data_IF_189594892837
#
_entry.id   IF_189594892837
#
_cell.length_a   1.000
_cell.length_b   1.000
_cell.length_c   1.000
_cell.angle_alpha   90.00
_cell.angle_beta   90.00
_cell.angle_gamma   90.00
#
_symmetry.space_group_name_H-M   'P 1'
#
loop_
_entity.id
_entity.type
_entity.pdbx_description
1 polymer ?
#
# COMPACT_ATOMS: atom_id res chain seq x y z
N UNK A 1 -16.98 -7.34 -76.44
CA UNK A 1 -17.03 -8.75 -76.81
C UNK A 1 -15.46 -9.17 -76.00
N UNK A 2 -15.80 -9.94 -74.77
CA UNK A 2 -15.42 -11.48 -75.13
C UNK A 2 -13.46 -11.27 -74.65
N UNK A 3 -13.20 -11.17 -73.63
CA UNK A 3 -12.55 -12.58 -72.77
C UNK A 3 -11.54 -13.21 -73.08
N UNK A 4 -10.39 -13.68 -72.41
CA UNK A 4 -10.30 -13.98 -71.58
C UNK A 4 -8.91 -14.60 -70.93
N UNK A 5 -8.15 -15.21 -69.60
CA UNK A 5 -7.23 -16.10 -69.27
C UNK A 5 -6.10 -14.67 -68.76
N UNK A 6 -5.50 -15.51 -67.58
CA UNK A 6 -5.63 -16.65 -66.78
C UNK A 6 -5.19 -16.05 -65.45
N UNK A 7 -5.23 -16.23 -64.19
CA UNK A 7 -4.33 -17.39 -63.19
C UNK A 7 -5.21 -17.50 -62.01
N UNK A 8 -5.69 -18.44 -61.59
CA UNK A 8 -5.33 -19.42 -60.64
C UNK A 8 -5.22 -19.30 -59.19
N UNK A 9 -6.39 -19.27 -58.34
CA UNK A 9 -6.48 -20.63 -57.78
C UNK A 9 -6.10 -20.45 -55.90
N UNK A 10 -7.01 -20.46 -54.98
CA UNK A 10 -6.75 -21.07 -53.34
C UNK A 10 -7.43 -20.72 -52.85
N UNK A 11 -8.92 -20.96 -52.22
CA UNK A 11 -9.31 -22.25 -51.27
C UNK A 11 -9.01 -21.72 -49.71
N UNK A 12 -9.87 -21.28 -49.07
CA UNK A 12 -10.93 -21.85 -48.28
C UNK A 12 -11.80 -21.14 -47.19
N UNK A 13 -13.09 -21.22 -47.40
CA UNK A 13 -13.74 -21.58 -46.36
C UNK A 13 -13.85 -20.37 -44.89
N UNK A 14 -15.03 -19.57 -44.92
CA UNK A 14 -16.69 -19.94 -44.02
C UNK A 14 -15.92 -20.34 -42.31
N UNK A 15 -15.97 -19.18 -41.63
CA UNK A 15 -17.32 -20.30 -40.16
C UNK A 15 -17.93 -18.81 -39.63
N UNK A 16 -19.22 -18.89 -38.92
CA UNK A 16 -20.10 -18.18 -38.78
C UNK A 16 -19.31 -18.08 -37.02
N UNK A 17 -19.92 -16.98 -36.62
CA UNK A 17 -20.23 -16.91 -35.14
C UNK A 17 -21.37 -15.61 -34.68
N UNK A 18 -22.11 -16.48 -34.00
CA UNK A 18 -23.34 -15.55 -33.16
C UNK A 18 -23.60 -14.52 -33.07
N UNK A 19 -24.73 -13.64 -32.83
CA UNK A 19 -25.33 -12.50 -32.05
C UNK A 19 -25.38 -13.79 -30.83
N UNK A 20 -25.14 -12.85 -29.73
CA UNK A 20 -25.93 -12.40 -28.56
C UNK A 20 -25.04 -11.67 -27.70
N UNK A 21 -25.52 -10.53 -27.83
CA UNK A 21 -24.86 -9.01 -26.86
C UNK A 21 -25.98 -9.31 -25.85
N UNK A 22 -25.54 -9.81 -24.79
CA UNK A 22 -25.96 -9.22 -23.71
C UNK A 22 -25.52 -8.20 -23.34
N UNK A 23 -26.12 -7.17 -23.33
CA UNK A 23 -25.92 -6.02 -22.89
C UNK A 23 -25.65 -5.88 -21.52
N UNK A 24 -24.29 -5.90 -20.85
CA UNK A 24 -23.57 -5.57 -20.12
C UNK A 24 -24.37 -4.75 -19.35
N UNK A 25 -25.17 -4.23 -18.58
CA UNK A 25 -25.71 -3.43 -17.39
C UNK A 25 -24.43 -2.72 -16.60
N UNK A 26 -23.33 -1.70 -17.31
CA UNK A 26 -22.90 -0.74 -16.39
C UNK A 26 -23.43 -0.42 -15.54
N UNK A 27 -23.74 -0.52 -14.15
CA UNK A 27 -24.30 0.00 -12.81
C UNK A 27 -23.45 1.57 -12.46
N UNK A 28 -23.79 2.54 -13.39
CA UNK A 28 -23.06 3.90 -13.42
C UNK A 28 -24.24 4.72 -11.64
N UNK A 29 -23.08 4.63 -11.43
CA UNK A 29 -23.26 5.42 -9.78
C UNK A 29 -23.51 7.07 -10.18
N UNK A 30 -24.20 7.86 -9.56
CA UNK A 30 -24.20 9.14 -10.12
C UNK A 30 -22.83 9.47 -9.08
N UNK A 31 -22.27 10.97 -9.73
CA UNK A 31 -20.76 11.90 -9.18
C UNK A 31 -21.72 12.56 -8.31
N UNK A 32 -21.50 12.66 -7.21
CA UNK A 32 -21.84 13.16 -5.81
C UNK A 32 -21.26 14.57 -6.16
N UNK A 33 -20.92 15.68 -5.91
CA UNK A 33 -20.58 17.04 -5.79
C UNK A 33 -18.83 16.93 -5.83
N UNK A 34 -18.24 17.85 -6.59
CA UNK A 34 -16.33 17.78 -6.52
C UNK A 34 -15.58 18.02 -5.31
N UNK A 35 -15.01 17.62 -4.91
CA UNK A 35 -13.88 18.07 -3.56
C UNK A 35 -12.76 18.55 -4.86
N UNK A 36 -12.35 19.62 -4.27
CA UNK A 36 -11.98 20.89 -5.05
C UNK A 36 -10.55 20.30 -4.67
N UNK A 37 -10.02 19.91 -5.98
CA UNK A 37 -8.22 19.83 -5.67
C UNK A 37 -7.85 21.25 -5.39
N UNK A 38 -7.18 21.26 -3.63
CA UNK A 38 -6.28 23.02 -4.25
C UNK A 38 -4.99 22.57 -5.39
N UNK A 39 -5.26 23.18 -6.44
CA UNK A 39 -4.01 23.30 -7.25
C UNK A 39 -2.64 24.54 -7.04
N UNK A 40 -2.73 24.37 -6.02
CA UNK A 40 -1.57 25.33 -5.52
C UNK A 40 -2.07 25.43 -4.28
N UNK A 41 -0.44 25.09 -2.94
CA UNK A 41 -0.03 25.63 -2.15
C UNK A 41 0.76 24.13 -1.54
N UNK A 42 2.47 24.38 -1.39
CA UNK A 42 3.43 23.88 -0.60
C UNK A 42 3.69 22.37 -0.36
N UNK A 43 3.39 21.35 -1.90
CA UNK A 43 4.50 20.60 -1.70
C UNK A 43 5.32 21.23 -1.75
N UNK A 44 7.00 20.77 -0.85
CA UNK A 44 8.25 21.32 -0.80
C UNK A 44 8.63 20.93 -2.54
N UNK A 45 8.59 21.60 -3.53
CA UNK A 45 8.74 21.05 -4.89
C UNK A 45 10.29 21.50 -4.71
N UNK A 46 11.53 20.17 -5.04
CA UNK A 46 12.63 20.84 -5.99
C UNK A 46 11.98 20.95 -7.29
N UNK A 47 11.99 22.19 -7.38
CA UNK A 47 12.06 22.43 -9.19
C UNK A 47 13.12 21.54 -9.75
N UNK A 48 12.44 20.64 -10.04
CA UNK A 48 13.41 19.44 -11.59
C UNK A 48 12.36 20.25 -12.32
N UNK A 49 13.33 21.20 -13.08
CA UNK A 49 13.12 22.30 -14.85
C UNK A 49 12.24 21.07 -15.73
N UNK A 50 10.93 21.22 -15.81
CA UNK A 50 10.28 20.33 -16.96
C UNK A 50 10.87 20.22 -17.89
N UNK A 51 12.20 19.92 -18.53
CA UNK A 51 13.37 20.13 -19.60
C UNK A 51 13.89 19.27 -19.46
N UNK A 52 13.99 18.28 -18.59
CA UNK A 52 15.14 16.86 -18.66
C UNK A 52 14.54 15.81 -19.69
N UNK A 53 15.69 15.80 -20.53
CA UNK A 53 15.34 14.69 -21.36
C UNK A 53 16.83 13.32 -20.70
N UNK A 54 17.06 12.52 -20.55
CA UNK A 54 17.79 11.48 -20.66
C UNK A 54 17.08 9.98 -20.46
N UNK A 55 17.05 9.07 -20.94
CA UNK A 55 18.09 8.09 -21.75
C UNK A 55 18.15 7.19 -20.09
N UNK A 56 18.25 5.50 -20.57
CA UNK A 56 18.74 4.63 -20.05
C UNK A 56 20.06 4.75 -18.80
N UNK A 57 18.99 4.06 -17.48
CA UNK A 57 20.46 4.28 -16.48
C UNK A 57 20.92 5.55 -15.98
N UNK A 58 20.07 5.98 -14.63
CA UNK A 58 20.84 6.93 -13.90
C UNK A 58 19.54 8.69 -13.64
N UNK A 59 18.51 8.74 -14.07
CA UNK A 59 17.13 9.75 -13.60
C UNK A 59 16.61 9.32 -12.87
N UNK A 60 15.82 9.70 -11.52
CA UNK A 60 14.82 9.56 -10.97
C UNK A 60 13.82 10.76 -10.87
N UNK A 61 12.69 10.26 -11.70
CA UNK A 61 11.27 11.38 -12.02
C UNK A 61 11.20 11.21 -10.70
N UNK A 62 10.78 11.82 -10.10
CA UNK A 62 9.94 12.18 -8.96
C UNK A 62 8.68 12.43 -9.41
N UNK A 63 7.59 11.80 -8.84
CA UNK A 63 6.46 11.46 -8.92
C UNK A 63 6.19 12.51 -7.43
N UNK A 64 4.71 13.32 -7.86
CA UNK A 64 4.49 13.69 -6.03
C UNK A 64 3.88 12.79 -5.58
N UNK A 65 4.03 12.33 -3.72
CA UNK A 65 3.41 11.99 -3.27
C UNK A 65 1.73 11.70 -3.21
N UNK A 66 1.01 11.01 -3.06
CA UNK A 66 -0.15 11.58 -2.99
C UNK A 66 -0.85 10.29 -1.92
N UNK A 67 -1.80 9.85 -1.48
CA UNK A 67 -2.76 9.40 -0.64
C UNK A 67 -4.28 9.50 -1.03
N UNK A 68 -5.16 8.77 -1.93
CA UNK A 68 -6.20 9.00 -2.22
C UNK A 68 -6.79 7.62 -1.45
N UNK A 69 -8.31 7.79 -1.03
CA UNK A 69 -9.28 6.90 -0.33
C UNK A 69 -10.78 6.59 -0.81
N UNK A 70 -10.79 5.39 -1.00
CA UNK A 70 -11.67 5.52 -1.99
C UNK A 70 -12.83 4.78 -1.16
N UNK A 71 -14.88 4.68 -1.56
CA UNK A 71 -15.21 4.02 -0.88
C UNK A 71 -16.40 3.25 -1.93
N UNK A 72 -17.03 2.07 -2.07
CA UNK A 72 -18.17 1.53 -2.99
C UNK A 72 -18.63 0.39 -2.53
N UNK A 73 -19.13 0.17 -3.59
CA UNK A 73 -20.26 -1.20 -2.92
C UNK A 73 -20.12 -2.30 -4.23
N UNK A 74 -19.58 -3.64 -3.83
CA UNK A 74 -19.93 -4.89 -5.03
C UNK A 74 -20.82 -5.55 -4.88
N UNK A 75 -21.09 -6.77 -5.84
CA UNK A 75 -22.21 -7.30 -5.64
C UNK A 75 -23.12 -7.58 -4.52
N UNK A 76 -23.86 -6.97 -4.79
CA UNK A 76 -25.62 -6.76 -4.32
C UNK A 76 -25.28 -6.12 -3.21
N UNK A 77 -24.35 -5.10 -2.22
CA UNK A 77 -23.84 -4.25 -1.16
C UNK A 77 -22.80 -4.67 -0.80
N UNK A 78 -21.91 -5.63 -0.84
CA UNK A 78 -21.01 -5.55 0.04
C UNK A 78 -19.69 -4.36 -0.02
N UNK A 79 -19.74 -3.53 0.57
CA UNK A 79 -19.15 -2.21 0.85
C UNK A 79 -17.30 -3.00 0.89
N UNK A 80 -16.87 -1.89 0.51
CA UNK A 80 -15.66 -1.39 0.16
C UNK A 80 -14.83 -0.23 0.41
N UNK A 81 -13.00 -0.01 0.93
CA UNK A 81 -12.90 0.88 1.10
C UNK A 81 -11.40 0.39 0.51
N UNK A 82 -10.86 1.40 -0.32
CA UNK A 82 -9.21 1.19 -0.93
C UNK A 82 -8.97 2.07 -0.07
N UNK A 83 -7.77 1.88 -0.22
CA UNK A 83 -6.74 3.44 0.17
C UNK A 83 -5.47 3.19 -1.08
N UNK A 84 -4.89 4.22 -1.48
CA UNK A 84 -4.29 4.00 -3.02
C UNK A 84 -3.26 5.21 -2.71
N UNK A 85 -1.66 4.80 -2.48
CA UNK A 85 -0.83 5.58 -2.36
C UNK A 85 0.40 5.71 -3.16
N UNK A 86 0.88 6.53 -3.48
CA UNK A 86 2.27 7.24 -4.56
C UNK A 86 3.31 7.10 -3.48
N UNK A 87 4.15 6.18 -3.75
CA UNK A 87 5.32 6.25 -2.67
C UNK A 87 6.66 5.65 -3.17
N UNK A 88 7.59 6.02 -3.40
CA UNK A 88 9.17 5.88 -2.89
C UNK A 88 8.91 4.25 -3.52
N UNK A 89 9.29 3.09 -4.33
CA UNK A 89 9.31 1.96 -5.03
C UNK A 89 10.86 1.68 -3.95
N UNK A 90 11.20 0.15 -3.11
CA UNK A 90 12.51 -0.21 -3.13
C UNK A 90 12.94 -0.13 -4.24
N UNK A 91 14.16 -0.44 -3.88
CA UNK A 91 15.81 -1.50 -4.96
C UNK A 91 15.87 -0.72 -6.10
N UNK A 92 14.93 -0.14 -6.50
CA UNK A 92 15.13 0.54 -8.39
C UNK A 92 14.86 1.90 -8.14
N UNK A 93 14.43 2.98 -7.23
CA UNK A 93 14.14 4.74 -7.08
C UNK A 93 12.96 4.44 -8.69
N UNK A 94 11.92 5.09 -7.83
CA UNK A 94 11.06 5.41 -8.62
C UNK A 94 9.08 5.49 -7.95
N UNK A 95 8.22 5.70 -8.28
CA UNK A 95 7.14 6.17 -7.41
C UNK A 95 6.44 4.86 -8.27
N UNK A 96 5.83 4.15 -6.75
CA UNK A 96 4.81 3.26 -7.23
C UNK A 96 3.26 3.22 -6.80
N UNK A 97 2.31 2.85 -7.50
CA UNK A 97 1.15 3.53 -7.19
C UNK A 97 1.05 2.09 -6.47
N UNK A 98 0.73 2.11 -5.35
CA UNK A 98 0.47 0.66 -4.12
C UNK A 98 -1.23 1.14 -3.85
N UNK A 99 -1.80 -0.29 -2.93
CA UNK A 99 -2.72 0.26 -2.08
C UNK A 99 -3.81 -0.97 -1.71
N UNK A 100 -4.28 -0.92 -0.52
CA UNK A 100 -4.90 -1.64 0.09
C UNK A 100 -6.68 -1.68 -0.36
N UNK A 101 -6.85 -2.91 -0.37
CA UNK A 101 -8.62 -2.79 -0.08
C UNK A 101 -8.71 -3.72 0.60
N UNK A 102 -9.81 -3.03 1.56
CA UNK A 102 -11.06 -4.17 2.66
C UNK A 102 -12.05 -4.29 1.92
N UNK A 103 -13.15 -5.69 1.67
CA UNK A 103 -14.11 -5.95 1.61
C UNK A 103 -14.98 -6.40 2.10
N UNK A 104 -16.00 -5.78 3.18
CA UNK A 104 -16.68 -6.49 4.05
C UNK A 104 -17.23 -7.56 3.97
N UNK A 105 -17.24 -8.09 4.75
CA UNK A 105 -17.00 -9.34 5.51
C UNK A 105 -16.03 -9.97 5.19
N UNK A 106 -14.83 -9.75 4.43
CA UNK A 106 -13.36 -10.27 4.50
C UNK A 106 -12.58 -10.57 5.78
N UNK A 107 -11.69 -11.66 5.40
CA UNK A 107 -10.75 -11.77 6.67
C UNK A 107 -9.58 -10.73 6.53
N UNK A 108 -9.47 -10.14 5.35
CA UNK A 108 -7.76 -9.38 5.60
C UNK A 108 -7.90 -8.46 4.46
N UNK A 109 -6.97 -7.58 4.38
CA UNK A 109 -6.61 -6.50 3.49
C UNK A 109 -6.35 -7.05 2.34
N UNK A 110 -6.01 -6.83 1.00
CA UNK A 110 -6.17 -7.13 -0.41
C UNK A 110 -5.03 -6.31 -0.46
N UNK A 111 -3.56 -6.54 -0.89
CA UNK A 111 -2.89 -5.37 -1.04
C UNK A 111 -2.62 -5.31 -2.74
N UNK A 112 -2.32 -4.49 -3.36
CA UNK A 112 -1.73 -4.14 -4.64
C UNK A 112 -1.46 -3.65 -5.18
N UNK A 113 -0.21 -3.50 -6.25
CA UNK A 113 0.22 -2.64 -7.01
C UNK A 113 -0.19 -2.29 -8.68
N UNK A 114 0.02 -0.96 -8.74
CA UNK A 114 -0.77 -0.69 -10.20
C UNK A 114 0.53 -0.48 -11.05
N UNK A 115 0.63 -1.30 -11.99
CA UNK A 115 1.41 -0.98 -13.30
C UNK A 115 0.77 -0.15 -14.49
N UNK A 116 1.84 0.51 -15.58
CA UNK A 116 1.46 1.15 -16.60
C UNK A 116 1.91 1.23 -17.78
N UNK A 117 1.14 0.37 -18.59
CA UNK A 117 1.78 0.44 -20.07
C UNK A 117 1.48 1.34 -21.06
N UNK A 118 2.78 1.42 -21.38
CA UNK A 118 2.65 2.97 -22.27
C UNK A 118 1.65 3.10 -23.43
N UNK A 119 0.84 2.22 -23.76
CA UNK A 119 0.37 1.96 -24.77
C UNK A 119 -1.75 2.29 -24.08
N UNK A 120 -1.75 2.33 -23.10
CA UNK A 120 -2.68 2.75 -22.20
C UNK A 120 -2.78 4.28 -21.66
N UNK A 121 -4.34 4.42 -21.38
CA UNK A 121 -3.95 5.74 -20.61
C UNK A 121 -4.43 4.96 -19.08
N UNK A 122 -5.02 3.98 -18.64
CA UNK A 122 -4.50 4.07 -17.52
C UNK A 122 -3.65 3.00 -16.98
N UNK A 123 -3.51 2.71 -15.66
CA UNK A 123 -2.75 1.82 -14.65
C UNK A 123 -3.71 0.51 -14.36
N UNK A 124 -3.10 -0.71 -14.30
CA UNK A 124 -3.84 -2.10 -13.96
C UNK A 124 -3.02 -2.34 -13.03
N UNK A 125 -3.73 -3.32 -12.38
CA UNK A 125 -3.11 -4.33 -10.89
C UNK A 125 -4.44 -5.43 -11.36
N UNK A 126 -3.65 -6.24 -10.79
CA UNK A 126 -4.44 -8.03 -10.17
C UNK A 126 -4.03 -8.32 -9.01
N UNK A 127 -5.21 -9.09 -8.45
CA UNK A 127 -5.41 -9.51 -7.05
C UNK A 127 -5.74 -11.22 -7.82
N UNK A 128 -4.84 -11.92 -7.02
CA UNK A 128 -4.65 -13.38 -7.99
C UNK A 128 -5.38 -14.14 -7.31
N UNK A 129 -6.07 -14.13 -6.08
CA UNK A 129 -6.53 -14.90 -4.83
C UNK A 129 -7.88 -13.31 -4.13
N UNK A 130 -8.79 -13.69 -4.73
CA UNK A 130 -10.33 -13.25 -4.18
C UNK A 130 -11.27 -14.07 -4.00
N UNK A 131 -12.22 -14.12 -2.97
CA UNK A 131 -13.42 -15.09 -2.87
C UNK A 131 -13.16 -16.44 -3.42
N UNK A 132 -12.58 -17.11 -2.63
CA UNK A 132 -12.28 -18.61 -3.33
C UNK A 132 -11.78 -18.74 -4.68
N UNK A 133 -11.08 -18.11 -5.15
CA UNK A 133 -9.99 -18.36 -6.46
C UNK A 133 -10.13 -17.64 -7.73
N UNK A 134 -11.11 -16.07 -7.40
CA UNK A 134 -11.32 -15.73 -8.53
C UNK A 134 -10.45 -14.04 -8.65
N UNK A 135 -10.09 -13.76 -9.66
CA UNK A 135 -8.96 -12.87 -9.76
C UNK A 135 -10.05 -11.60 -10.08
N UNK A 136 -9.08 -10.52 -8.70
CA UNK A 136 -9.87 -8.85 -8.94
C UNK A 136 -9.30 -8.39 -9.84
N UNK A 137 -9.21 -7.32 -10.69
CA UNK A 137 -8.64 -7.07 -12.06
C UNK A 137 -9.32 -5.43 -11.75
N UNK A 138 -8.26 -4.76 -11.52
CA UNK A 138 -8.20 -2.71 -11.18
C UNK A 138 -7.64 -2.03 -12.33
N UNK A 139 -8.15 -1.24 -12.81
CA UNK A 139 -7.86 -0.22 -13.22
C UNK A 139 -8.13 1.03 -12.79
N UNK A 140 -6.86 1.96 -12.71
CA UNK A 140 -6.99 3.46 -12.28
C UNK A 140 -7.21 4.54 -13.82
N UNK A 141 -7.83 4.93 -13.92
CA UNK A 141 -8.20 6.13 -14.71
C UNK A 141 -7.38 7.53 -14.31
N UNK A 142 -7.91 8.35 -15.35
CA UNK A 142 -7.58 9.98 -14.93
C UNK A 142 -6.57 10.23 -13.35
N UNK A 143 -5.74 9.14 -13.48
CA UNK A 143 -4.90 10.05 -11.68
C UNK A 143 -4.79 11.25 -11.89
N UNK A 144 -4.75 12.00 -10.47
CA UNK A 144 -5.25 13.40 -9.96
C UNK A 144 -5.93 14.17 -11.24
N UNK A 145 -6.83 13.57 -11.83
CA UNK A 145 -7.95 14.89 -12.04
C UNK A 145 -9.41 14.40 -11.24
N UNK A 146 -10.27 15.43 -11.99
CA UNK A 146 -11.61 15.41 -11.51
C UNK A 146 -12.70 14.33 -11.48
N UNK A 147 -11.87 13.70 -12.49
CA UNK A 147 -12.52 12.52 -13.18
C UNK A 147 -11.78 11.08 -13.01
N UNK A 148 -11.26 11.23 -11.69
CA UNK A 148 -10.48 9.81 -11.40
C UNK A 148 -11.43 8.95 -10.77
N UNK A 149 -11.14 7.68 -11.07
CA UNK A 149 -12.14 6.67 -10.48
C UNK A 149 -11.15 5.03 -10.72
N UNK A 150 -11.30 4.23 -10.06
CA UNK A 150 -11.26 2.96 -10.30
C UNK A 150 -12.38 1.84 -10.85
N UNK A 151 -11.77 1.43 -11.58
CA UNK A 151 -12.53 0.08 -12.41
C UNK A 151 -12.18 -1.00 -11.72
N UNK A 152 -12.89 -1.39 -11.07
CA UNK A 152 -12.76 -2.85 -10.77
C UNK A 152 -13.76 -3.88 -11.32
N UNK A 153 -13.19 -5.09 -11.66
CA UNK A 153 -13.57 -6.21 -12.48
C UNK A 153 -13.43 -6.85 -11.51
N UNK A 154 -14.81 -8.03 -11.41
CA UNK A 154 -14.71 -9.18 -10.69
C UNK A 154 -16.14 -9.79 -11.34
N UNK A 155 -15.77 -11.05 -11.27
CA UNK A 155 -16.67 -12.32 -11.94
C UNK A 155 -17.81 -11.11 -13.82
N UNK A 156 -16.38 -11.03 -14.47
CA UNK A 156 -16.99 -10.16 -15.34
C UNK A 156 -17.50 -9.18 -15.25
N UNK A 157 -18.63 -8.38 -14.09
CA UNK A 157 -19.28 -7.64 -13.44
C UNK A 157 -17.71 -5.99 -13.47
N UNK A 158 -18.40 -5.41 -13.93
CA UNK A 158 -17.90 -4.02 -13.40
C UNK A 158 -18.31 -2.52 -12.47
N UNK A 159 -17.60 -2.51 -11.94
CA UNK A 159 -18.19 -1.71 -10.54
C UNK A 159 -17.01 -0.34 -11.04
N UNK A 160 -17.29 1.26 -11.43
CA UNK A 160 -16.87 2.47 -11.03
C UNK A 160 -16.54 2.88 -9.55
N UNK A 161 -15.53 2.64 -9.01
CA UNK A 161 -15.14 2.96 -7.72
C UNK A 161 -14.74 4.64 -7.86
N UNK A 162 -15.05 5.73 -7.21
CA UNK A 162 -14.85 6.72 -6.72
C UNK A 162 -13.78 7.29 -5.71
N UNK A 163 -13.20 8.45 -5.69
CA UNK A 163 -12.81 8.78 -4.29
C UNK A 163 -13.93 9.20 -3.18
N UNK A 164 -13.77 8.71 -2.30
CA UNK A 164 -14.18 8.66 -1.19
C UNK A 164 -14.65 10.62 -0.63
N UNK A 165 -15.70 10.51 -0.36
CA UNK A 165 -16.15 11.92 0.21
C UNK A 165 -15.66 11.96 1.88
N UNK A 166 -15.75 10.68 2.49
CA UNK A 166 -16.19 10.55 3.96
C UNK A 166 -14.60 10.54 4.53
N UNK A 167 -13.55 9.67 4.20
CA UNK A 167 -12.40 9.50 4.45
C UNK A 167 -11.69 10.64 4.22
N UNK A 168 -10.33 11.19 5.70
CA UNK A 168 -9.87 11.86 5.28
C UNK A 168 -8.86 12.68 4.08
N UNK A 169 -8.66 13.30 4.02
CA UNK A 169 -7.80 13.99 2.65
C UNK A 169 -6.46 13.76 3.76
N UNK A 170 -5.70 13.84 2.34
CA UNK A 170 -4.10 13.52 2.84
C UNK A 170 -3.26 14.77 2.56
N UNK A 171 -2.44 15.40 2.86
CA UNK A 171 -1.30 16.25 2.05
C UNK A 171 -0.02 15.50 2.15
N UNK A 172 0.32 14.99 1.15
CA UNK A 172 1.56 13.72 1.32
C UNK A 172 3.07 14.91 1.20
N UNK A 173 3.88 14.56 2.32
CA UNK A 173 5.39 14.80 2.13
C UNK A 173 6.24 13.81 1.77
N UNK A 174 7.21 13.85 1.16
CA UNK A 174 8.45 12.90 1.03
C UNK A 174 9.88 13.92 1.20
N UNK A 175 10.66 13.28 2.22
CA UNK A 175 12.01 13.67 2.02
C UNK A 175 12.97 12.90 1.77
N UNK A 176 13.34 12.80 1.08
CA UNK A 176 14.69 11.88 -0.05
C UNK A 176 15.73 12.40 0.28
N UNK A 177 16.57 12.32 1.42
CA UNK A 177 17.80 12.20 1.37
C UNK A 177 19.00 11.79 0.48
N UNK A 178 19.31 12.47 -0.38
CA UNK A 178 20.68 12.05 -1.77
C UNK A 178 21.80 12.83 -0.39
N UNK A 179 22.58 11.34 0.05
CA UNK A 179 24.42 11.58 0.39
C UNK A 179 24.82 11.96 -0.78
N UNK A 180 24.42 12.96 -1.75
CA UNK A 180 25.54 12.69 -2.47
C UNK A 180 26.68 13.17 -2.44
N UNK A 181 27.46 11.90 -2.91
CA UNK A 181 28.62 11.86 -3.38
C UNK A 181 28.75 13.36 -4.91
N UNK A 182 29.74 14.01 -4.83
CA UNK A 182 29.97 14.49 -6.01
C UNK A 182 30.21 13.63 -7.15
N UNK A 183 29.30 13.22 -7.92
CA UNK A 183 29.63 12.14 -8.83
C UNK A 183 29.65 12.60 -10.13
N UNK A 184 29.50 13.98 -10.07
CA UNK A 184 30.25 14.58 -11.70
C UNK A 184 31.60 14.82 -11.45
N UNK A 185 32.65 15.02 -10.42
CA UNK A 185 33.68 14.15 -10.65
C UNK A 185 34.28 13.01 -10.55
N UNK A 186 34.05 12.21 -10.38
CA UNK A 186 34.19 10.85 -10.23
C UNK A 186 33.39 9.82 -11.07
N UNK A 187 32.24 10.16 -12.33
CA UNK A 187 31.93 9.89 -13.36
C UNK A 187 32.89 10.17 -14.41
N UNK A 188 33.60 11.44 -14.74
CA UNK A 188 34.44 12.29 -15.50
C UNK A 188 35.79 11.01 -15.12
N UNK A 189 36.48 10.87 -14.52
CA UNK A 189 37.31 9.50 -14.79
C UNK A 189 36.92 8.77 -15.00
N UNK A 190 37.36 8.14 -16.02
CA UNK A 190 36.85 6.22 -16.83
C UNK A 190 37.66 5.31 -15.70
N UNK A 191 37.47 5.39 -14.65
CA UNK A 191 38.14 4.62 -13.67
C UNK A 191 36.79 4.45 -12.81
N UNK A 192 35.69 5.35 -12.83
CA UNK A 192 34.48 5.16 -11.92
C UNK A 192 34.05 3.65 -11.96
N UNK A 193 34.34 2.66 -11.48
CA UNK A 193 33.55 1.51 -11.23
C UNK A 193 32.25 1.16 -11.45
N UNK A 194 31.36 0.92 -11.97
CA UNK A 194 29.63 0.85 -12.32
C UNK A 194 29.11 0.36 -10.95
N UNK A 195 29.75 0.75 -9.52
CA UNK A 195 29.42 0.10 -8.46
C UNK A 195 29.08 0.85 -7.72
N UNK A 196 28.86 2.68 -7.64
CA UNK A 196 28.43 3.23 -6.88
C UNK A 196 26.81 3.90 -6.77
N UNK A 197 26.36 2.84 -6.04
CA UNK A 197 25.14 3.59 -6.05
C UNK A 197 24.80 4.27 -4.16
N UNK A 198 24.20 5.55 -4.65
CA UNK A 198 24.55 6.44 -3.59
C UNK A 198 23.25 5.91 -2.56
N UNK A 199 23.56 6.18 -1.50
CA UNK A 199 22.98 5.48 0.62
C UNK A 199 21.56 6.58 0.45
N UNK A 200 20.68 6.08 -0.20
CA UNK A 200 19.40 6.96 -0.26
C UNK A 200 18.46 6.84 1.53
N UNK A 201 17.71 7.79 2.34
CA UNK A 201 16.94 7.61 3.15
C UNK A 201 15.99 8.27 2.61
N UNK A 202 14.62 7.90 2.48
CA UNK A 202 13.13 8.10 2.30
C UNK A 202 12.53 7.96 3.74
N UNK A 203 11.62 9.17 3.42
CA UNK A 203 10.58 9.67 4.77
C UNK A 203 9.28 9.77 4.14
N UNK A 204 7.63 8.75 3.55
CA UNK A 204 6.98 9.61 3.44
C UNK A 204 5.86 9.89 4.55
N UNK A 205 5.57 10.87 4.74
CA UNK A 205 4.76 11.14 5.87
C UNK A 205 3.64 12.15 4.91
N UNK A 206 2.38 11.98 6.01
CA UNK A 206 1.13 12.62 5.41
C UNK A 206 0.17 13.23 6.33
N UNK A 207 0.18 14.83 6.17
CA UNK A 207 -0.71 15.20 7.22
C UNK A 207 -2.52 15.11 6.96
N UNK A 208 -2.87 14.96 8.28
CA UNK A 208 -4.52 14.69 8.01
C UNK A 208 -5.25 15.87 7.51
N UNK A 209 -5.58 15.76 6.53
CA UNK A 209 -6.58 17.19 6.29
C UNK A 209 -8.22 16.62 6.14
N UNK A 210 -8.70 16.88 7.31
CA UNK A 210 -10.47 17.03 7.37
C UNK A 210 -11.14 18.32 7.66
N UNK A 211 -12.21 18.33 6.97
CA UNK A 211 -13.09 19.25 6.57
C UNK A 211 -14.10 18.35 7.82
N UNK A 212 -14.41 17.13 8.22
CA UNK A 212 -15.42 16.48 8.35
C UNK A 212 -15.06 16.00 10.26
N UNK A 213 -15.68 17.00 10.93
CA UNK A 213 -15.75 16.95 12.59
C UNK A 213 -16.23 14.94 13.04
N UNK A 214 -15.92 14.24 12.41
CA UNK A 214 -15.91 13.61 13.16
C UNK A 214 -14.35 12.39 12.83
N UNK A 215 -13.70 13.28 12.47
CA UNK A 215 -12.19 12.85 12.31
C UNK A 215 -11.10 14.19 12.61
N UNK A 216 -12.23 15.49 12.86
CA UNK A 216 -11.24 16.61 13.80
C UNK A 216 -10.19 15.66 15.21
N UNK A 217 -10.57 14.82 15.82
CA UNK A 217 -9.71 14.49 17.14
C UNK A 217 -8.77 13.69 16.68
N UNK A 218 -8.95 12.96 15.55
CA UNK A 218 -7.43 12.06 14.60
C UNK A 218 -6.70 13.85 14.22
N UNK A 219 -7.44 14.82 13.06
CA UNK A 219 -6.42 16.20 13.08
C UNK A 219 -5.72 16.46 14.30
N UNK A 220 -6.68 16.66 15.24
CA UNK A 220 -5.94 17.45 16.59
C UNK A 220 -4.55 16.49 17.38
N UNK A 221 -5.12 15.25 17.54
CA UNK A 221 -3.74 14.48 18.00
C UNK A 221 -3.05 13.55 17.40
N UNK A 222 -2.83 12.91 16.06
CA UNK A 222 -2.59 12.56 14.81
C UNK A 222 -2.43 12.92 13.04
N UNK A 223 -2.09 14.34 14.03
CA UNK A 223 -2.34 15.22 12.73
C UNK A 223 -1.18 15.09 11.17
N UNK A 224 -0.08 14.46 11.93
CA UNK A 224 1.11 13.64 10.54
C UNK A 224 0.83 12.32 11.44
N UNK A 225 0.64 11.80 9.99
CA UNK A 225 0.68 9.93 9.81
C UNK A 225 2.07 9.84 10.17
N UNK A 226 3.06 10.29 11.33
CA UNK A 226 4.69 10.05 11.34
C UNK A 226 4.88 9.19 13.11
N UNK A 227 5.53 8.18 12.97
CA UNK A 227 5.90 7.72 14.43
C UNK A 227 6.89 8.07 15.01
N UNK A 228 7.65 9.21 14.47
CA UNK A 228 8.71 9.56 15.49
C UNK A 228 8.54 10.94 16.10
N UNK A 229 8.20 10.74 16.94
CA UNK A 229 7.59 12.64 18.08
C UNK A 229 8.90 13.29 17.78
N UNK A 230 10.03 12.45 17.91
CA UNK A 230 11.30 13.67 17.75
C UNK A 230 11.63 14.50 16.64
N UNK A 231 11.23 13.85 15.43
CA UNK A 231 11.58 14.26 14.17
C UNK A 231 10.45 15.21 13.24
N UNK A 232 8.72 14.94 14.20
CA UNK A 232 8.29 15.80 13.36
C UNK A 232 8.26 17.69 14.18
N UNK A 233 8.95 17.68 15.23
CA UNK A 233 8.97 19.25 15.62
C UNK A 233 10.42 19.73 15.01
N UNK A 234 11.38 19.22 14.35
CA UNK A 234 12.37 19.57 13.66
C UNK A 234 12.65 19.06 12.73
N UNK A 235 11.40 18.66 11.67
CA UNK A 235 11.92 18.16 10.05
C UNK A 235 12.54 19.19 9.42
N UNK A 236 12.52 20.51 9.80
CA UNK A 236 12.98 21.75 8.96
C UNK A 236 14.67 22.14 9.44
N UNK A 237 14.50 21.48 10.45
CA UNK A 237 16.77 21.58 11.15
C UNK A 237 17.18 20.62 10.95
N UNK A 238 16.63 19.51 10.10
CA UNK A 238 17.34 18.57 10.10
C UNK A 238 19.07 18.43 9.05
N UNK A 239 19.62 18.45 9.53
CA UNK A 239 20.79 18.56 8.99
C UNK A 239 21.65 17.24 9.13
N UNK A 240 21.19 16.32 8.21
CA UNK A 240 22.17 14.97 8.49
C UNK A 240 23.48 15.37 8.27
N UNK A 241 24.17 15.16 9.43
CA UNK A 241 26.29 15.76 9.81
C UNK A 241 26.73 13.83 9.24
N UNK A 242 26.24 13.85 7.72
CA UNK A 242 27.31 12.64 7.63
C UNK A 242 28.48 13.28 7.24
N UNK A 243 29.59 12.89 8.28
CA UNK A 243 30.96 12.88 7.74
C UNK A 243 31.47 12.08 6.56
N UNK A 244 31.35 12.86 4.90
CA UNK A 244 31.70 11.60 4.21
C UNK A 244 33.30 11.46 4.14
N UNK A 245 33.90 10.30 4.69
CA UNK A 245 35.14 9.47 4.86
C UNK A 245 35.31 9.13 3.61
N UNK A 246 36.45 9.53 2.99
CA UNK A 246 37.05 8.66 1.83
C UNK A 246 36.85 7.32 2.20
N UNK A 247 36.44 6.33 1.11
CA UNK A 247 36.41 4.95 1.13
C UNK A 247 37.71 4.45 0.81
N UNK A 248 38.39 3.85 2.32
CA UNK A 248 40.15 3.22 2.45
C UNK A 248 39.75 1.87 1.46
N UNK A 249 39.48 1.16 0.30
CA UNK A 249 38.92 0.39 -0.04
C UNK A 249 37.94 -0.06 -1.00
N UNK A 250 37.84 -0.98 -2.20
CA UNK A 250 36.57 -1.68 -3.13
C UNK A 250 35.74 -1.99 -2.11
N UNK A 251 36.09 -2.74 -1.07
CA UNK A 251 35.37 -3.60 -0.23
C UNK A 251 34.37 -2.63 1.01
N UNK A 252 34.84 -1.52 1.10
CA UNK A 252 34.06 -0.36 1.67
C UNK A 252 32.82 0.12 1.39
N UNK A 253 32.68 0.03 0.30
CA UNK A 253 31.98 0.40 -0.89
C UNK A 253 30.04 0.36 -0.54
N UNK A 254 29.64 -0.09 0.86
CA UNK A 254 28.33 -0.48 0.72
C UNK A 254 27.09 0.86 0.04
N UNK A 255 26.51 0.08 -0.65
CA UNK A 255 25.18 1.01 -0.85
C UNK A 255 24.08 0.96 0.71
N UNK A 256 23.35 1.82 0.91
CA UNK A 256 22.69 1.55 2.05
C UNK A 256 21.49 2.16 1.28
N UNK A 257 20.17 1.21 1.34
CA UNK A 257 18.87 2.06 1.56
C UNK A 257 18.27 2.12 2.66
N UNK A 258 17.32 2.83 2.79
CA UNK A 258 16.52 3.10 3.99
C UNK A 258 15.17 3.87 3.40
N UNK A 259 13.45 3.14 4.17
CA UNK A 259 12.12 3.51 3.48
C UNK A 259 11.73 3.63 4.44
N UNK A 260 11.11 4.34 5.06
CA UNK A 260 9.70 4.29 5.82
C UNK A 260 8.50 4.76 5.33
N UNK A 261 7.20 4.44 5.01
CA UNK A 261 6.04 4.91 4.94
C UNK A 261 5.00 4.46 5.76
N UNK A 262 3.97 5.67 5.76
CA UNK A 262 3.28 5.50 6.72
C UNK A 262 1.76 5.81 6.23
N UNK A 263 0.75 4.86 5.67
CA UNK A 263 -0.36 4.89 5.09
C UNK A 263 -1.62 4.52 5.77
N UNK A 264 -2.50 5.08 5.84
CA UNK A 264 -4.29 4.38 5.99
C UNK A 264 -4.36 2.95 5.60
N UNK A 265 -5.03 1.95 5.97
CA UNK A 265 -5.19 0.88 5.57
C UNK A 265 -6.78 0.69 5.71
N UNK A 266 -6.93 1.11 7.11
CA UNK A 266 -8.59 0.67 6.80
C UNK A 266 -9.15 2.23 8.10
N UNK A 267 -10.58 2.65 7.75
CA UNK A 267 -10.90 3.73 8.75
C UNK A 267 -12.51 3.20 8.55
N UNK A 268 -13.36 3.47 9.68
CA UNK A 268 -14.75 3.42 9.73
C UNK A 268 -15.22 4.31 11.14
N UNK A 269 -16.12 4.26 11.64
CA UNK A 269 -16.62 5.11 13.18
C UNK A 269 -16.18 4.83 14.05
N UNK A 270 -15.46 3.78 14.50
CA UNK A 270 -14.76 3.50 15.77
C UNK A 270 -13.00 3.40 15.61
N UNK A 271 -12.51 2.68 14.45
CA UNK A 271 -11.11 2.74 14.31
C UNK A 271 -10.71 3.01 13.54
N UNK A 272 -9.87 3.77 13.11
CA UNK A 272 -8.54 4.43 12.22
C UNK A 272 -7.21 3.57 12.10
N UNK A 273 -7.23 2.90 11.31
CA UNK A 273 -6.25 1.44 11.08
C UNK A 273 -5.28 2.26 10.02
N UNK A 274 -3.42 1.88 10.69
CA UNK A 274 -2.18 2.96 9.81
C UNK A 274 -1.16 1.96 9.89
N UNK A 275 -0.59 1.63 8.96
CA UNK A 275 0.16 0.91 8.77
C UNK A 275 1.53 1.57 8.53
N UNK A 276 2.73 1.41 9.46
CA UNK A 276 4.17 1.81 9.18
C UNK A 276 4.93 1.02 8.54
N UNK A 277 5.36 1.22 7.22
CA UNK A 277 6.16 0.09 6.88
C UNK A 277 7.65 0.59 6.57
N UNK A 278 8.63 -0.36 7.03
CA UNK A 278 9.80 -0.05 7.00
C UNK A 278 10.28 -0.99 6.01
N UNK A 279 11.55 -0.14 5.36
CA UNK A 279 12.77 -1.15 5.07
C UNK A 279 14.06 -0.88 4.80
N UNK A 280 15.13 -2.04 5.05
CA UNK A 280 16.60 -1.43 5.06
C UNK A 280 17.58 -2.03 4.55
N UNK A 281 18.51 -1.75 3.88
CA UNK A 281 19.63 -2.37 2.92
C UNK A 281 20.32 -1.96 3.57
N UNK A 282 21.61 -3.19 3.65
CA UNK A 282 23.16 -2.24 4.56
C UNK A 282 24.06 -3.04 3.80
N UNK A 283 24.32 -4.00 2.08
CA UNK A 283 24.90 -4.02 1.54
C UNK A 283 25.13 -5.58 1.85
N UNK A 284 23.91 -6.46 2.03
CA UNK A 284 24.20 -7.62 1.81
C UNK A 284 23.36 -8.35 0.86
N UNK A 285 23.15 -9.77 1.36
CA UNK A 285 22.23 -10.28 -0.08
C UNK A 285 21.20 -10.30 -0.55
N UNK A 286 20.33 -9.45 0.83
CA UNK A 286 18.85 -8.62 -0.08
C UNK A 286 18.72 -7.40 1.39
N UNK A 287 17.87 -6.97 1.10
CA UNK A 287 17.27 -5.81 2.40
C UNK A 287 16.23 -6.44 3.47
N UNK A 288 16.09 -5.88 4.42
CA UNK A 288 14.96 -6.25 5.83
C UNK A 288 13.87 -5.33 5.72
N UNK A 289 12.71 -6.15 5.57
CA UNK A 289 11.51 -5.43 6.07
C UNK A 289 10.32 -5.51 6.77
N UNK A 290 9.75 -4.54 7.01
CA UNK A 290 8.49 -4.81 7.99
C UNK A 290 7.56 -3.78 8.07
N UNK A 291 6.55 -3.89 8.31
CA UNK A 291 4.83 -3.36 8.44
C UNK A 291 4.68 -3.76 9.72
N UNK A 292 4.48 -2.46 10.55
CA UNK A 292 3.51 -1.92 11.98
C UNK A 292 2.22 -1.97 11.46
N UNK A 293 1.17 -2.20 12.55
CA UNK A 293 0.14 -1.75 12.31
C UNK A 293 -0.30 -1.26 13.71
N UNK A 294 -0.97 0.49 13.62
CA UNK A 294 -1.25 0.87 14.96
C UNK A 294 -2.75 0.85 14.39
N UNK A 295 -3.80 0.44 15.44
CA UNK A 295 -5.62 0.84 15.17
C UNK A 295 -5.23 2.42 16.62
N UNK A 296 -5.92 3.28 16.14
CA UNK A 296 -6.70 4.32 16.41
C UNK A 296 -8.15 4.40 17.21
N UNK A 297 -8.71 4.58 18.43
CA UNK A 297 -9.54 4.62 18.54
C UNK A 297 -10.02 6.20 18.11
N UNK A 298 -11.08 6.31 16.98
CA UNK A 298 -11.12 7.49 16.28
C UNK A 298 -12.21 8.44 17.57
N UNK A 299 -12.42 8.46 18.18
CA UNK A 299 -13.39 8.91 19.06
C UNK A 299 -12.45 9.72 20.18
N UNK A 300 -10.68 8.91 20.97
CA UNK A 300 -10.31 9.16 21.37
C UNK A 300 -8.86 9.74 21.10
N UNK A 301 -8.72 9.49 19.52
CA UNK A 301 -7.59 9.77 19.13
C UNK A 301 -6.10 8.63 19.66
N UNK A 302 -6.17 8.20 20.59
CA UNK A 302 -5.25 7.18 21.56
C UNK A 302 -5.26 5.61 20.08
N UNK A 303 -3.85 5.16 20.28
CA UNK A 303 -3.74 3.76 20.17
C UNK A 303 -4.30 2.80 20.98
N UNK A 304 -5.01 1.72 20.70
CA UNK A 304 -5.66 0.65 20.92
C UNK A 304 -4.40 -0.42 21.45
N UNK A 305 -3.98 -0.89 22.42
CA UNK A 305 -2.93 -1.85 22.54
C UNK A 305 -3.89 -2.89 22.30
N UNK A 306 -3.41 -4.29 21.80
CA UNK A 306 -4.02 -5.34 22.40
C UNK A 306 -3.95 -6.18 23.41
N UNK A 307 -3.41 -6.04 24.67
CA UNK A 307 -3.60 -6.02 25.81
C UNK A 307 -4.63 -5.42 26.80
N UNK A 308 -5.20 -4.09 26.22
CA UNK A 308 -6.21 -4.06 26.07
C UNK A 308 -7.67 -4.84 25.58
N UNK A 309 -7.65 -5.63 24.11
CA UNK A 309 -8.81 -6.11 24.15
C UNK A 309 -9.20 -7.79 24.64
N UNK A 310 -7.39 -8.30 24.61
CA UNK A 310 -7.61 -10.16 25.32
C UNK A 310 -6.53 -9.77 25.86
N UNK A 311 -6.71 -10.98 26.69
CA UNK A 311 -6.10 -11.47 27.91
C UNK A 311 -4.98 -12.60 27.60
N UNK A 312 -3.59 -11.87 26.91
CA UNK A 312 -2.20 -12.18 27.12
C UNK A 312 -1.99 -13.13 28.08
N UNK A 313 -2.80 -13.17 29.22
CA UNK A 313 -2.23 -14.57 30.36
C UNK A 313 -2.87 -15.42 30.35
N UNK A 314 -4.21 -15.17 29.42
CA UNK A 314 -4.79 -16.97 29.27
C UNK A 314 -4.42 -17.89 29.00
N UNK A 315 -4.08 -18.87 29.59
CA UNK A 315 -3.34 -20.45 29.06
C UNK A 315 -4.66 -20.71 27.78
N UNK A 316 -5.87 -20.80 27.83
CA UNK A 316 -6.38 -21.40 26.41
C UNK A 316 -6.51 -20.03 25.48
N UNK A 317 -5.97 -19.35 25.50
CA UNK A 317 -5.63 -18.40 24.76
C UNK A 317 -4.51 -18.70 23.95
N UNK A 318 -3.51 -18.82 24.62
CA UNK A 318 -2.03 -19.18 24.02
C UNK A 318 -2.30 -20.19 22.88
N UNK A 319 -2.53 -21.42 23.79
CA UNK A 319 -3.19 -22.62 23.46
C UNK A 319 -4.37 -22.80 22.39
N UNK A 320 -5.27 -21.69 22.16
CA UNK A 320 -5.88 -21.45 20.75
C UNK A 320 -4.77 -20.64 19.59
N UNK A 321 -4.58 -19.89 20.18
CA UNK A 321 -3.51 -19.20 19.12
C UNK A 321 -2.19 -20.36 18.60
N UNK A 322 -1.81 -20.39 19.64
CA UNK A 322 -0.93 -21.61 18.56
C UNK A 322 -0.97 -22.91 17.76
N UNK A 323 -2.04 -23.14 18.44
CA UNK A 323 -3.22 -24.16 17.68
C UNK A 323 -3.37 -23.67 16.07
N UNK A 324 -4.05 -22.70 16.22
CA UNK A 324 -4.26 -21.95 15.19
C UNK A 324 -3.41 -21.71 13.70
N UNK A 325 -2.38 -21.64 14.23
CA UNK A 325 -1.14 -21.08 13.67
C UNK A 325 -0.30 -22.55 13.21
N UNK A 326 -0.11 -22.95 13.74
CA UNK A 326 0.36 -24.70 13.70
C UNK A 326 -0.03 -25.39 12.56
N UNK A 327 -1.88 -25.09 12.74
CA UNK A 327 -2.42 -25.82 11.75
C UNK A 327 -2.43 -25.11 10.07
N UNK A 328 -2.33 -23.70 10.38
CA UNK A 328 -2.27 -23.27 9.11
C UNK A 328 -0.34 -23.24 8.42
N UNK A 329 0.38 -23.40 9.31
CA UNK A 329 1.74 -22.74 8.95
C UNK A 329 2.69 -24.36 9.16
N UNK A 330 2.24 -25.54 9.75
CA UNK A 330 2.53 -26.92 10.19
C UNK A 330 4.75 -26.79 10.54
N UNK A 331 4.98 -27.50 10.08
CA UNK A 331 6.54 -27.46 10.24
C UNK A 331 7.50 -26.20 8.96
N UNK A 332 6.71 -25.43 8.91
CA UNK A 332 7.33 -24.06 8.47
C UNK A 332 8.06 -23.01 9.17
N UNK A 333 7.48 -23.00 10.74
CA UNK A 333 7.80 -22.07 11.84
C UNK A 333 9.24 -22.37 12.20
N UNK A 334 9.67 -21.10 12.60
CA UNK A 334 11.27 -21.29 12.66
C UNK A 334 11.35 -21.68 14.19
N UNK A 335 10.99 -21.39 15.06
CA UNK A 335 10.99 -21.78 16.39
C UNK A 335 9.62 -23.24 16.70
N UNK A 336 10.23 -23.92 18.13
CA UNK A 336 9.74 -24.62 18.62
C UNK A 336 8.49 -23.76 19.41
N UNK A 337 8.49 -22.93 19.95
CA UNK A 337 7.71 -21.79 20.37
C UNK A 337 6.76 -20.88 19.33
N UNK A 338 5.83 -20.82 19.73
CA UNK A 338 5.04 -20.29 18.42
C UNK A 338 4.89 -18.48 19.31
N UNK A 339 5.54 -16.97 18.77
CA UNK A 339 5.73 -16.14 19.40
C UNK A 339 4.54 -15.41 19.00
N UNK A 340 3.65 -14.45 20.24
CA UNK A 340 2.67 -14.43 20.05
C UNK A 340 3.03 -12.67 19.25
N UNK A 341 2.41 -12.27 18.78
CA UNK A 341 2.91 -11.03 17.73
C UNK A 341 2.01 -9.81 18.89
N UNK A 342 2.15 -8.58 18.88
CA UNK A 342 1.82 -7.54 19.26
C UNK A 342 1.72 -6.65 17.81
N UNK A 343 1.75 -6.92 16.61
CA UNK A 343 1.75 -6.18 15.64
C UNK A 343 -0.08 -6.55 15.30
N UNK A 344 -0.89 -6.05 14.87
CA UNK A 344 -1.83 -6.26 14.46
C UNK A 344 -2.96 -5.45 13.84
N UNK A 345 -3.64 -5.94 13.39
CA UNK A 345 -5.31 -4.81 12.69
C UNK A 345 -6.34 -5.07 13.41
N UNK A 346 -7.31 -4.42 13.23
CA UNK A 346 -8.71 -4.43 13.81
C UNK A 346 -9.77 -4.13 12.47
N UNK A 347 -9.91 -5.26 11.88
CA UNK A 347 -11.13 -5.03 10.73
C UNK A 347 -12.46 -5.56 11.46
N UNK A 348 -13.67 -5.18 10.86
CA UNK A 348 -15.09 -5.53 11.53
C UNK A 348 -15.44 -6.54 11.35
N UNK A 349 -14.29 -7.92 11.11
CA UNK A 349 -14.98 -9.10 10.82
C UNK A 349 -14.21 -9.73 12.28
N UNK A 350 -12.92 -9.09 12.90
CA UNK A 350 -11.86 -9.64 13.61
C UNK A 350 -11.03 -9.23 13.60
N UNK A 351 -9.88 -9.33 14.36
CA UNK A 351 -8.29 -9.20 14.65
C UNK A 351 -7.40 -9.93 13.64
N UNK A 352 -6.77 -9.53 12.96
CA UNK A 352 -5.59 -9.90 12.20
C UNK A 352 -4.03 -9.53 12.82
N UNK A 353 -3.29 -10.48 12.83
CA UNK A 353 -2.17 -10.52 13.85
C UNK A 353 -0.81 -10.60 12.54
N UNK A 354 -0.01 -9.58 12.56
CA UNK A 354 1.10 -9.83 11.39
C UNK A 354 2.02 -10.02 11.80
N UNK A 355 3.15 -10.79 11.27
CA UNK A 355 4.56 -11.20 10.88
C UNK A 355 5.53 -10.76 10.76
N UNK A 356 6.55 -10.11 10.61
CA UNK A 356 7.71 -9.48 10.12
C UNK A 356 8.17 -10.62 9.27
N UNK A 357 9.10 -10.54 8.49
CA UNK A 357 10.43 -11.98 8.12
C UNK A 357 11.15 -12.04 8.91
N UNK A 358 11.06 -13.37 9.56
CA UNK A 358 11.35 -14.13 10.55
C UNK A 358 11.21 -14.16 12.08
N UNK A 359 10.22 -13.24 12.41
CA UNK A 359 9.62 -14.17 13.33
C UNK A 359 8.69 -14.49 13.53
N UNK A 360 7.64 -15.76 12.45
CA UNK A 360 7.44 -16.64 12.20
C UNK A 360 7.83 -17.77 11.19
N UNK A 361 7.95 -17.07 10.02
CA UNK A 361 8.49 -17.60 9.17
C UNK A 361 9.65 -17.33 8.41
N UNK A 362 10.51 -18.23 7.66
CA UNK A 362 11.69 -17.77 6.88
C UNK A 362 11.73 -16.89 5.50
N UNK A 363 12.72 -15.76 5.47
CA UNK A 363 12.21 -14.62 4.77
C UNK A 363 11.17 -14.71 3.39
N UNK A 364 11.51 -15.85 2.53
CA UNK A 364 10.47 -16.47 1.83
C UNK A 364 8.96 -16.33 1.57
N UNK A 365 8.65 -16.46 2.74
CA UNK A 365 7.08 -16.47 2.83
C UNK A 365 6.67 -15.09 3.27
N UNK A 366 7.13 -13.69 3.42
CA UNK A 366 7.19 -12.42 3.23
C UNK A 366 6.65 -12.39 4.70
N UNK A 367 5.47 -11.45 4.59
CA UNK A 367 4.86 -11.34 5.97
C UNK A 367 3.44 -12.28 6.45
N UNK A 368 3.33 -12.94 7.20
CA UNK A 368 2.47 -14.15 7.30
C UNK A 368 1.21 -13.11 8.00
N UNK A 369 -0.16 -13.22 7.72
CA UNK A 369 -1.35 -12.26 8.43
C UNK A 369 -2.05 -13.52 9.04
N UNK A 370 -2.41 -13.95 10.19
CA UNK A 370 -3.10 -14.66 10.61
C UNK A 370 -4.41 -14.04 11.16
N UNK A 371 -5.85 -13.97 10.28
CA UNK A 371 -6.98 -13.63 11.04
C UNK A 371 -7.90 -14.88 11.69
N UNK A 372 -8.26 -13.70 13.06
CA UNK A 372 -8.87 -14.36 13.79
C UNK A 372 -10.59 -13.79 13.98
N UNK A 373 -11.49 -14.05 13.72
CA UNK A 373 -12.55 -13.70 13.71
C UNK A 373 -13.49 -13.31 15.29
N UNK A 374 -14.19 -12.95 15.46
CA UNK A 374 -14.65 -12.15 16.73
C UNK A 374 -15.08 -13.11 17.55
N UNK A 375 -16.05 -13.69 16.70
CA UNK A 375 -17.07 -15.58 17.12
C UNK A 375 -15.51 -16.32 17.87
N UNK A 376 -14.57 -16.21 17.30
CA UNK A 376 -13.30 -17.23 17.97
C UNK A 376 -12.51 -16.60 18.68
N UNK A 377 -12.94 -15.51 18.82
CA UNK A 377 -12.07 -14.72 20.15
C UNK A 377 -13.00 -14.16 21.39
N UNK A 378 -14.50 -14.36 20.85
CA UNK A 378 -15.23 -14.30 21.62
C UNK A 378 -14.98 -14.83 23.46
N UNK A 379 -14.57 -16.18 23.33
CA UNK A 379 -13.86 -16.02 25.16
C UNK A 379 -12.91 -15.57 25.66
N UNK A 380 -12.24 -15.05 24.70
CA UNK A 380 -10.78 -14.28 25.12
C UNK A 380 -10.97 -12.83 25.22
N UNK A 381 -11.77 -11.88 24.80
CA UNK A 381 -12.03 -10.80 24.50
C UNK A 381 -12.66 -9.88 25.84
N UNK A 382 -12.00 -8.91 26.23
CA UNK A 382 -12.03 -8.63 27.91
C UNK A 382 -13.54 -7.64 27.58
N UNK A 383 -13.83 -7.42 28.73
CA UNK A 383 -14.98 -6.55 28.90
C UNK A 383 -15.11 -5.10 28.11
N UNK A 384 -16.24 -4.29 28.13
CA UNK A 384 -15.94 -2.63 27.99
C UNK A 384 -14.89 -2.47 26.99
N UNK A 385 -14.61 -3.21 25.84
CA UNK A 385 -13.43 -2.54 24.99
C UNK A 385 -14.04 -2.14 23.85
N UNK A 386 -13.33 -1.56 22.71
CA UNK A 386 -13.44 -1.15 21.29
C UNK A 386 -14.36 -2.03 20.51
N UNK A 387 -13.70 -3.32 20.38
CA UNK A 387 -14.96 -4.46 20.31
C UNK A 387 -16.24 -5.22 20.07
N UNK A 388 -16.40 -4.43 21.06
CA UNK A 388 -17.92 -4.43 21.90
C UNK A 388 -19.12 -3.89 20.43
N UNK A 389 -18.37 -3.08 19.88
CA UNK A 389 -18.89 -2.36 18.84
C UNK A 389 -19.38 -3.21 17.26
N UNK A 390 -18.32 -4.23 17.19
CA UNK A 390 -18.07 -4.97 15.99
C UNK A 390 -19.13 -6.69 16.95
N UNK A 391 -19.24 -6.83 18.18
CA UNK A 391 -19.77 -8.41 18.75
C UNK A 391 -21.34 -7.79 18.93
N UNK A 392 -21.78 -6.55 18.58
CA UNK A 392 -23.18 -6.36 18.55
C UNK A 392 -24.37 -6.94 18.11
N UNK A 393 -24.24 -7.90 16.36
CA UNK A 393 -24.66 -8.08 15.70
C UNK A 393 -25.05 -8.98 15.57
#
# INVERSE_FOLDING_TARGET
MKNFFLVLLVLMLVSCQSKNDEKKSVVNVKPISEVKIATNKDSLIYKINKNTVIINQDTLEIESPFIYSFEGTINGNKKIQLHLTNQLSTEYGGYGKTGSLYVEGGENLLYFYFDKDKKQDYYTAGIEEFDGSKPLKLKLHNLSTEEMYIELTLDKKIYKIYPSKKFPSYKSFDIIDYTLFDSRAAFKKEEAMREFTPSRDYNFLAEIISDDLDFNVLKEKLKYLYTDSLNTKNYKNWKHSFKVEKSKGEEENYSSESLSVVAPVFIDSNVYVVSDFSYSYMGGAHGMLRTGYTNYDLKTGKNIAIEQLLNFSDEKFIAFYEEKIRNEYSDGILSNEVPITHNYYILPTGITFSYAPYELLGFAAGEPRIFFSYEELKPYILKNTILDKYNSN
#
